data_IF_913250846326
#
_entry.id   IF_913250846326
#
_cell.length_a   1.000
_cell.length_b   1.000
_cell.length_c   1.000
_cell.angle_alpha   90.00
_cell.angle_beta   90.00
_cell.angle_gamma   90.00
#
_symmetry.space_group_name_H-M   'P 1'
#
loop_
_entity.id
_entity.type
_entity.pdbx_description
1 polymer ?
#
# COMPACT_ATOMS: atom_id res chain seq x y z
N UNK A 1 -18.02 9.05 -5.42
CA UNK A 1 -17.03 9.98 -4.70
C UNK A 1 -15.99 10.58 -5.41
N UNK A 2 -15.40 11.87 -6.07
CA UNK A 2 -14.92 11.99 -6.79
C UNK A 2 -13.37 11.95 -6.15
N UNK A 3 -12.31 12.11 -5.13
CA UNK A 3 -11.31 11.81 -4.87
C UNK A 3 -10.86 10.32 -4.86
N UNK A 4 -11.88 9.29 -4.81
CA UNK A 4 -11.69 7.74 -5.15
C UNK A 4 -12.00 7.52 -6.28
N UNK A 5 -12.17 8.75 -7.05
CA UNK A 5 -12.16 8.38 -8.65
C UNK A 5 -11.15 8.87 -9.27
N UNK A 6 -10.45 9.73 -8.86
CA UNK A 6 -9.26 10.45 -9.22
C UNK A 6 -8.11 10.52 -8.66
N UNK A 7 -8.28 9.84 -7.74
CA UNK A 7 -6.98 10.26 -6.69
C UNK A 7 -7.12 8.48 -5.75
N UNK A 8 -6.33 7.64 -6.62
CA UNK A 8 -6.69 6.61 -6.28
C UNK A 8 -5.55 5.98 -4.67
N UNK A 9 -5.99 5.39 -3.70
CA UNK A 9 -5.01 5.38 -2.82
C UNK A 9 -3.74 4.47 -3.22
N UNK A 10 -2.42 4.96 -2.82
CA UNK A 10 -1.41 4.46 -2.99
C UNK A 10 -0.32 3.51 -2.16
N UNK A 11 -0.50 4.37 -0.87
CA UNK A 11 -0.27 3.52 0.48
C UNK A 11 -1.66 3.49 1.18
N UNK A 12 -1.49 2.17 2.02
CA UNK A 12 -2.57 2.23 2.97
C UNK A 12 -2.29 2.11 4.47
N UNK A 13 -2.29 3.47 5.40
CA UNK A 13 -1.75 3.62 6.58
C UNK A 13 -2.67 2.90 7.76
N UNK A 14 -2.53 1.79 8.63
CA UNK A 14 -2.85 1.69 9.77
C UNK A 14 -1.86 2.45 10.81
N UNK A 15 -3.02 2.79 12.07
CA UNK A 15 -2.62 3.85 13.23
C UNK A 15 -2.70 2.95 14.68
N UNK A 16 -2.47 2.70 15.42
CA UNK A 16 -2.46 1.81 16.57
C UNK A 16 -2.30 2.73 17.56
N UNK A 17 -3.00 2.67 18.83
CA UNK A 17 -2.23 3.16 20.16
C UNK A 17 -1.08 2.45 20.67
N UNK A 18 -0.29 3.14 21.39
CA UNK A 18 1.26 2.41 21.93
C UNK A 18 0.76 0.57 22.54
N UNK A 19 -0.55 0.49 23.28
CA UNK A 19 -1.18 -0.65 23.79
C UNK A 19 -1.86 -1.66 23.14
N UNK A 20 -2.17 -0.81 21.54
CA UNK A 20 -2.88 -1.23 20.71
C UNK A 20 -2.31 -2.78 19.81
N UNK A 21 -3.00 -3.58 19.48
CA UNK A 21 -2.29 -4.72 18.92
C UNK A 21 -2.32 -4.63 17.51
N UNK A 22 -0.77 -4.88 17.04
CA UNK A 22 -0.19 -4.87 15.62
C UNK A 22 -0.70 -5.97 15.09
N UNK A 23 -1.25 -7.44 15.60
CA UNK A 23 -1.98 -8.17 14.50
C UNK A 23 -3.41 -7.72 14.13
N UNK A 24 -4.21 -6.67 14.76
CA UNK A 24 -5.37 -6.44 14.73
C UNK A 24 -5.19 -5.58 13.61
N UNK A 25 -4.23 -4.60 13.60
CA UNK A 25 -3.49 -3.76 13.08
C UNK A 25 -3.12 -4.12 11.19
N UNK A 26 -2.32 -5.51 11.76
CA UNK A 26 -2.17 -6.31 10.11
C UNK A 26 -3.45 -6.98 9.38
N UNK A 27 -4.38 -7.30 10.75
CA UNK A 27 -5.49 -7.68 9.87
C UNK A 27 -5.96 -6.62 9.30
N UNK A 28 -6.27 -5.67 9.36
CA UNK A 28 -7.10 -5.11 8.97
C UNK A 28 -6.41 -4.05 7.43
N UNK A 29 -4.79 -4.04 8.22
CA UNK A 29 -4.11 -3.52 6.24
C UNK A 29 -4.38 -4.87 5.57
N UNK A 30 -4.66 -5.87 5.96
CA UNK A 30 -4.05 -7.39 5.06
C UNK A 30 -5.62 -7.14 4.23
N UNK A 31 -6.94 -6.56 4.88
CA UNK A 31 -7.97 -6.62 4.50
C UNK A 31 -8.04 -5.34 3.24
N UNK A 32 -7.78 -4.21 3.86
CA UNK A 32 -7.38 -3.06 3.03
C UNK A 32 -6.33 -3.57 1.62
N UNK A 33 -5.73 -4.01 1.61
CA UNK A 33 -4.55 -4.92 0.47
C UNK A 33 -5.27 -5.82 -0.52
N UNK A 34 -6.11 -6.32 0.08
CA UNK A 34 -6.76 -7.50 -0.65
C UNK A 34 -8.32 -6.46 -1.59
N UNK A 35 -8.78 -5.64 -0.56
CA UNK A 35 -9.90 -5.10 -1.24
C UNK A 35 -9.27 -3.99 -2.45
N UNK A 36 -7.92 -3.34 -2.03
CA UNK A 36 -7.24 -2.90 -2.89
C UNK A 36 -7.16 -3.09 -4.16
N UNK A 37 -6.30 -4.64 -3.90
CA UNK A 37 -6.04 -5.29 -5.34
C UNK A 37 -7.45 -5.20 -6.25
N UNK A 38 -7.93 -6.00 -5.71
CA UNK A 38 -9.42 -6.31 -6.41
C UNK A 38 -9.74 -5.00 -6.98
N UNK A 39 -10.09 -4.03 -6.03
CA UNK A 39 -10.62 -2.51 -7.16
C UNK A 39 -9.41 -2.70 -8.17
N UNK A 40 -8.03 -2.95 -8.30
CA UNK A 40 -6.52 -2.96 -9.03
C UNK A 40 -7.30 -3.25 -10.68
N UNK A 41 -7.72 -4.40 -10.06
CA UNK A 41 -7.66 -5.52 -11.54
C UNK A 41 -9.34 -5.49 -11.78
N UNK A 42 -10.36 -5.26 -11.48
CA UNK A 42 -11.14 -4.39 -12.15
C UNK A 42 -10.81 -3.25 -12.89
N UNK A 43 -10.36 -2.22 -12.40
CA UNK A 43 -9.70 -0.95 -13.36
C UNK A 43 -9.29 -1.32 -14.34
N UNK A 44 -8.17 -2.24 -14.39
CA UNK A 44 -7.30 -3.21 -15.80
C UNK A 44 -8.18 -3.56 -16.78
N UNK A 45 -9.04 -4.75 -15.96
CA UNK A 45 -10.22 -5.30 -17.10
C UNK A 45 -11.41 -4.18 -17.65
N UNK A 46 -11.57 -2.63 -17.06
CA UNK A 46 -12.24 -1.62 -17.55
C UNK A 46 -11.68 -1.15 -18.63
N UNK A 47 -10.27 -0.73 -18.63
CA UNK A 47 -8.91 -0.12 -19.38
C UNK A 47 -8.68 -1.23 -20.86
N UNK A 48 -9.18 -2.33 -20.38
CA UNK A 48 -8.45 -3.28 -21.58
C UNK A 48 -9.95 -3.82 -22.40
N UNK A 49 -11.03 -3.80 -21.73
CA UNK A 49 -12.10 -3.89 -22.60
C UNK A 49 -12.64 -2.16 -23.37
N UNK A 50 -12.12 -0.99 -22.57
CA UNK A 50 -12.37 -0.12 -23.49
C UNK A 50 -10.99 0.34 -24.83
N UNK A 51 -9.86 -0.25 -24.48
CA UNK A 51 -8.71 -0.70 -25.27
C UNK A 51 -9.11 -1.83 -26.53
N UNK A 52 -10.13 -2.72 -26.65
CA UNK A 52 -10.20 -3.61 -27.43
C UNK A 52 -8.97 -4.73 -27.08
N UNK A 53 -8.03 -4.61 -25.85
CA UNK A 53 -7.13 -5.36 -25.47
C UNK A 53 -7.71 -6.62 -25.39
N UNK A 54 -6.95 -7.94 -25.32
CA UNK A 54 -7.27 -9.11 -25.19
C UNK A 54 -6.97 -9.13 -23.48
N UNK A 55 -7.77 -9.80 -22.80
CA UNK A 55 -7.75 -9.95 -21.42
C UNK A 55 -6.88 -11.46 -21.32
N UNK A 56 -5.60 -10.75 -20.92
CA UNK A 56 -5.08 -12.08 -19.85
C UNK A 56 -5.06 -11.79 -18.66
N UNK A 57 -5.67 -12.92 -17.60
CA UNK A 57 -5.56 -12.92 -16.00
C UNK A 57 -3.84 -12.77 -15.77
N UNK A 58 -3.61 -11.50 -15.36
CA UNK A 58 -2.26 -11.55 -15.11
C UNK A 58 -1.84 -10.75 -14.03
N UNK A 59 -1.47 -11.37 -12.43
CA UNK A 59 -0.92 -10.95 -11.51
C UNK A 59 -0.64 -9.53 -11.53
N UNK A 60 -0.85 -8.49 -10.88
CA UNK A 60 -0.48 -7.02 -10.80
C UNK A 60 0.77 -6.75 -10.35
N UNK A 61 1.49 -6.21 -11.29
CA UNK A 61 3.24 -6.19 -11.30
C UNK A 61 3.81 -4.89 -9.95
N UNK A 62 2.91 -4.70 -9.76
CA UNK A 62 3.15 -3.57 -8.08
C UNK A 62 2.78 -4.35 -7.51
N UNK A 63 3.46 -3.85 -6.21
CA UNK A 63 3.71 -4.20 -4.83
C UNK A 63 3.31 -2.96 -4.01
N UNK A 64 2.34 -2.81 -2.98
CA UNK A 64 1.51 -2.17 -1.96
C UNK A 64 1.94 -2.00 -1.07
N UNK A 65 2.77 -0.68 -0.37
CA UNK A 65 2.84 -0.45 0.55
C UNK A 65 1.58 -0.05 1.60
N UNK A 66 2.41 -1.07 2.65
CA UNK A 66 1.30 -0.86 4.03
C UNK A 66 2.28 -0.09 4.76
N UNK A 67 1.37 0.76 6.07
CA UNK A 67 2.26 1.51 6.74
C UNK A 67 1.11 0.79 8.08
N UNK A 68 1.99 0.70 8.92
CA UNK A 68 1.84 0.03 10.26
C UNK A 68 2.20 1.19 11.86
N UNK A 69 1.64 1.99 12.27
CA UNK A 69 2.10 2.89 13.11
C UNK A 69 2.03 2.51 14.53
N UNK A 70 2.64 1.96 15.17
CA UNK A 70 2.01 1.79 16.62
C UNK A 70 2.81 2.33 17.97
N UNK A 71 2.19 3.55 18.36
CA UNK A 71 2.77 4.21 19.08
C UNK A 71 3.60 5.11 18.24
N UNK A 72 4.72 5.42 18.80
CA UNK A 72 5.78 5.96 18.44
C UNK A 72 6.65 5.56 16.65
N UNK A 73 6.91 3.94 17.00
CA UNK A 73 6.92 2.63 15.49
C UNK A 73 6.11 3.30 14.57
N UNK A 74 7.09 2.68 13.32
CA UNK A 74 6.85 3.10 12.19
C UNK A 74 7.43 1.94 11.24
N UNK A 75 6.50 1.26 11.08
CA UNK A 75 6.86 -0.25 10.20
C UNK A 75 6.21 -0.35 8.65
N UNK A 76 7.14 -0.56 7.74
CA UNK A 76 6.84 -0.80 6.28
C UNK A 76 6.97 -1.70 6.07
N UNK A 77 5.49 -2.45 5.44
CA UNK A 77 5.17 -3.52 4.59
C UNK A 77 5.06 -3.48 3.30
N UNK A 78 4.77 -4.56 2.90
CA UNK A 78 4.69 -4.69 1.04
C UNK A 78 3.78 -5.81 0.76
N UNK A 79 2.36 -5.70 0.05
CA UNK A 79 2.01 -6.44 -0.25
C UNK A 79 1.86 -6.81 -1.74
N UNK A 80 2.05 -7.83 -1.97
CA UNK A 80 2.57 -8.51 -3.22
C UNK A 80 1.33 -9.34 -3.67
N UNK A 81 0.81 -8.93 -4.83
CA UNK A 81 -0.38 -10.33 -5.88
C UNK A 81 0.49 -11.11 -6.27
N UNK A 82 0.24 -11.80 -5.79
CA UNK A 82 0.39 -13.21 -6.71
C UNK A 82 -1.05 -13.56 -7.60
N UNK A 83 -0.17 -14.92 -8.26
CA UNK A 83 -1.09 -15.74 -8.92
C UNK A 83 -2.61 -16.47 -8.31
N UNK A 84 -2.44 -16.70 -7.26
CA UNK A 84 -3.80 -17.48 -6.44
C UNK A 84 -3.78 -16.68 -5.10
N UNK A 85 -2.94 -16.08 -4.98
CA UNK A 85 -3.02 -15.22 -3.25
C UNK A 85 -2.61 -13.82 -3.09
N UNK A 86 -2.46 -13.14 -2.60
CA UNK A 86 -1.56 -12.22 -1.74
C UNK A 86 -1.01 -12.53 -0.83
N UNK A 87 0.54 -11.82 -0.71
CA UNK A 87 1.51 -12.49 0.08
C UNK A 87 1.74 -11.02 0.49
N UNK A 88 2.04 -11.00 1.67
CA UNK A 88 2.37 -9.70 2.62
C UNK A 88 3.52 -9.80 3.36
N UNK A 89 4.92 -9.06 2.83
CA UNK A 89 6.13 -9.54 3.06
C UNK A 89 6.30 -8.57 4.50
N UNK A 90 6.92 -9.24 5.38
CA UNK A 90 7.56 -8.94 6.97
C UNK A 90 7.87 -7.49 6.78
N UNK A 91 7.47 -6.75 7.84
CA UNK A 91 7.82 -5.42 7.96
C UNK A 91 9.34 -5.10 8.17
N UNK A 92 9.74 -3.80 8.00
CA UNK A 92 10.70 -3.19 8.06
C UNK A 92 10.65 -2.03 9.14
N UNK A 93 11.36 -1.88 10.01
CA UNK A 93 10.90 -0.64 11.18
C UNK A 93 11.78 0.71 10.42
N UNK A 94 10.77 1.49 9.71
CA UNK A 94 11.49 2.84 9.12
C UNK A 94 11.94 3.84 9.65
N UNK A 95 11.41 4.03 10.99
CA UNK A 95 11.62 5.15 11.94
C UNK A 95 10.62 5.02 13.32
N UNK A 96 11.04 6.40 14.17
CA UNK A 96 10.30 5.95 15.11
C UNK A 96 9.72 7.73 15.54
N UNK A 97 9.33 8.18 16.12
CA UNK A 97 8.36 9.76 16.72
C UNK A 97 8.94 9.89 17.88
N UNK A 98 9.63 8.90 18.69
CA UNK A 98 10.42 9.48 19.72
C UNK A 98 11.36 10.28 19.91
N UNK A 99 12.25 10.03 19.00
CA UNK A 99 13.48 10.85 18.64
C UNK A 99 13.49 11.72 17.30
N UNK A 100 14.62 12.78 17.89
CA UNK A 100 14.82 13.63 16.71
C UNK A 100 14.96 12.64 14.87
N UNK A 101 16.31 12.00 15.55
CA UNK A 101 16.45 11.13 14.26
C UNK A 101 15.33 10.34 13.69
N UNK A 102 14.72 9.66 14.61
CA UNK A 102 13.61 8.59 14.19
C UNK A 102 12.71 8.99 13.25
N UNK A 103 12.68 10.82 13.48
CA UNK A 103 11.50 11.68 12.87
C UNK A 103 11.82 11.88 11.66
N UNK A 104 13.48 12.30 11.47
CA UNK A 104 13.89 12.27 10.22
C UNK A 104 14.28 11.49 9.42
N UNK A 105 14.07 9.87 10.34
CA UNK A 105 13.90 8.46 9.16
C UNK A 105 12.67 8.41 8.23
N UNK A 106 11.50 8.72 9.80
CA UNK A 106 10.09 8.95 9.28
C UNK A 106 9.95 9.62 7.75
N UNK A 107 10.57 10.73 8.07
CA UNK A 107 9.75 11.85 6.67
C UNK A 107 10.77 11.28 5.97
N UNK A 108 12.04 11.03 5.78
CA UNK A 108 12.85 10.23 4.12
C UNK A 108 11.80 9.39 3.98
N UNK A 109 11.19 8.22 4.23
CA UNK A 109 10.80 7.05 3.67
C UNK A 109 9.66 7.69 3.34
N UNK A 110 8.67 8.58 4.34
CA UNK A 110 7.40 8.82 3.69
C UNK A 110 7.63 9.60 2.18
N UNK A 111 9.16 10.31 2.08
CA UNK A 111 8.93 11.25 1.09
C UNK A 111 9.56 10.15 -0.73
N UNK A 112 10.42 9.03 0.10
CA UNK A 112 10.23 7.98 -0.53
C UNK A 112 9.22 7.68 -1.67
N UNK A 113 8.24 6.88 -0.35
CA UNK A 113 6.55 6.52 -0.69
C UNK A 113 6.14 7.68 -1.48
N UNK A 114 6.00 9.06 -1.25
CA UNK A 114 5.60 9.97 -2.35
C UNK A 114 5.97 9.81 -3.96
N UNK A 115 7.61 9.71 -3.79
CA UNK A 115 8.41 9.80 -4.81
C UNK A 115 7.56 8.63 -6.18
N UNK A 116 7.82 7.56 -5.07
CA UNK A 116 7.60 6.33 -5.53
C UNK A 116 5.68 6.59 -6.53
N UNK A 117 4.65 6.63 -5.34
CA UNK A 117 3.48 7.23 -5.63
C UNK A 117 3.03 7.80 -7.05
N UNK A 118 3.83 9.05 -7.38
CA UNK A 118 3.97 10.07 -8.32
C UNK A 118 4.58 9.08 -9.53
N UNK A 119 5.43 8.21 -9.61
CA UNK A 119 6.49 8.13 -10.79
C UNK A 119 6.43 6.58 -11.04
N UNK A 120 5.53 5.90 -10.12
CA UNK A 120 5.72 4.45 -10.62
C UNK A 120 4.07 3.98 -10.67
N UNK A 121 3.86 3.86 -9.06
CA UNK A 121 2.16 3.39 -9.12
C UNK A 121 1.03 4.47 -9.83
N UNK A 122 1.38 6.45 -10.30
CA UNK A 122 0.87 6.85 -11.13
C UNK A 122 0.63 6.14 -12.22
N UNK A 123 2.13 5.55 -13.04
CA UNK A 123 1.93 5.39 -13.83
C UNK A 123 1.49 4.05 -14.72
N UNK A 124 1.60 3.50 -13.47
CA UNK A 124 0.75 2.20 -13.94
C UNK A 124 -0.65 1.81 -13.76
N UNK A 125 -1.54 2.95 -13.20
CA UNK A 125 -2.92 3.19 -13.18
C UNK A 125 -3.08 3.83 -14.73
#
# INVERSE_FOLDING_TARGET
YMPLRWRPIAVNIETKTPDGSSQEGMAQLSVWAATHFERLRALKKSKAAILGESQKEEALSTALPLLLIQGSTWSLFFAVDGTDRIDIFNGIVIGDTATILGCYKVVAALRELATWSETTFRTWL
#
